data_IF_507016388203
#
_entry.id   IF_507016388203
#
_cell.length_a   1.000
_cell.length_b   1.000
_cell.length_c   1.000
_cell.angle_alpha   90.00
_cell.angle_beta   90.00
_cell.angle_gamma   90.00
#
_symmetry.space_group_name_H-M   'P 1'
#
loop_
_entity.id
_entity.type
_entity.pdbx_description
1 polymer ?
#
# COMPACT_ATOMS: atom_id res chain seq x y z
N UNK A 1 88.00 19.04 33.67
CA UNK A 1 88.02 18.09 32.55
C UNK A 1 87.56 16.86 32.01
N UNK A 2 86.93 16.37 31.60
CA UNK A 2 86.32 14.95 31.30
C UNK A 2 85.44 14.43 32.55
N UNK A 3 83.62 13.95 32.48
CA UNK A 3 83.40 12.98 32.01
C UNK A 3 83.84 11.79 33.00
N UNK A 4 82.36 11.48 33.69
CA UNK A 4 82.41 10.05 33.31
C UNK A 4 80.38 10.23 33.87
N UNK A 5 78.74 9.54 33.08
CA UNK A 5 77.64 8.92 33.01
C UNK A 5 77.58 8.15 34.60
N UNK A 6 76.61 8.45 34.91
CA UNK A 6 75.07 8.40 34.84
C UNK A 6 74.51 6.55 34.79
N UNK A 7 73.33 6.46 35.91
CA UNK A 7 72.56 4.95 35.46
C UNK A 7 71.65 5.78 36.87
N UNK A 8 70.16 6.23 35.88
CA UNK A 8 69.23 6.76 36.59
C UNK A 8 68.24 5.56 36.79
N UNK A 9 67.27 5.55 37.50
CA UNK A 9 66.11 4.39 37.88
C UNK A 9 65.01 3.84 37.22
N UNK A 10 64.59 2.85 36.68
CA UNK A 10 63.05 2.40 36.63
C UNK A 10 61.52 3.17 35.92
N UNK A 11 61.96 3.13 34.58
CA UNK A 11 60.51 2.75 33.85
C UNK A 11 59.38 3.12 34.11
N UNK A 12 58.72 4.15 33.29
CA UNK A 12 57.50 3.94 32.78
C UNK A 12 55.95 3.28 33.21
N UNK A 13 55.27 3.59 33.54
CA UNK A 13 53.33 3.57 33.30
C UNK A 13 53.08 3.26 31.80
N UNK A 14 51.62 2.22 31.60
CA UNK A 14 50.61 2.55 31.16
C UNK A 14 51.10 1.08 29.75
N UNK A 15 50.12 0.26 29.53
CA UNK A 15 49.84 -0.31 28.41
C UNK A 15 48.31 -1.82 28.68
N UNK A 16 47.58 -1.23 28.44
CA UNK A 16 46.61 -2.14 28.46
C UNK A 16 46.37 -3.33 27.80
N UNK A 17 45.88 -4.71 27.63
CA UNK A 17 45.60 -5.46 26.79
C UNK A 17 45.20 -6.92 27.42
N UNK A 18 44.23 -7.44 27.74
CA UNK A 18 43.89 -8.46 27.85
C UNK A 18 43.32 -9.30 27.33
N UNK A 19 42.91 -9.74 25.98
CA UNK A 19 42.08 -10.06 25.20
C UNK A 19 41.23 -10.81 25.57
N UNK A 20 39.57 -10.96 26.41
CA UNK A 20 38.54 -11.98 26.41
C UNK A 20 37.88 -11.97 24.97
N UNK A 21 38.52 -13.35 23.96
CA UNK A 21 38.03 -14.02 23.46
C UNK A 21 36.85 -14.88 24.55
N UNK A 22 35.35 -14.21 24.77
CA UNK A 22 34.01 -15.31 25.27
C UNK A 22 33.71 -14.90 24.39
N UNK A 23 33.15 -16.35 23.29
CA UNK A 23 32.62 -16.51 22.51
C UNK A 23 31.28 -16.55 22.91
N UNK A 24 30.40 -14.81 22.29
CA UNK A 24 29.35 -14.97 22.38
C UNK A 24 28.30 -15.79 20.94
N UNK A 25 27.87 -17.23 21.48
CA UNK A 25 27.29 -18.06 20.41
C UNK A 25 25.88 -16.68 20.59
N UNK A 26 26.12 -15.66 19.55
CA UNK A 26 24.84 -14.77 19.42
C UNK A 26 23.53 -16.00 19.19
N UNK A 27 22.51 -16.22 19.72
CA UNK A 27 21.91 -17.17 19.21
C UNK A 27 21.51 -16.56 17.37
N UNK A 28 22.26 -17.06 16.37
CA UNK A 28 22.02 -16.77 15.34
C UNK A 28 20.37 -16.63 15.23
N UNK A 29 19.52 -15.42 14.13
CA UNK A 29 18.33 -15.60 14.30
C UNK A 29 18.01 -17.32 13.85
N UNK A 30 17.53 -18.23 14.67
CA UNK A 30 17.17 -19.13 13.95
C UNK A 30 16.19 -18.86 12.62
N UNK A 31 16.67 -18.43 11.33
CA UNK A 31 15.72 -18.26 9.95
C UNK A 31 14.83 -19.47 10.72
N UNK A 32 13.55 -19.68 10.95
CA UNK A 32 12.56 -20.64 10.72
C UNK A 32 12.54 -20.40 9.60
N UNK A 33 12.69 -21.44 8.83
CA UNK A 33 12.10 -21.82 7.17
C UNK A 33 10.78 -21.12 7.63
N UNK A 34 9.92 -20.64 7.27
CA UNK A 34 8.72 -20.49 7.29
C UNK A 34 7.87 -21.62 6.31
N UNK A 35 7.83 -22.76 6.86
CA UNK A 35 6.93 -23.94 6.37
C UNK A 35 5.52 -23.44 6.46
N UNK A 36 5.23 -22.97 4.85
CA UNK A 36 3.61 -22.77 5.06
C UNK A 36 3.60 -21.32 4.63
N UNK A 37 4.26 -20.33 4.62
CA UNK A 37 3.72 -19.04 4.07
C UNK A 37 3.49 -19.34 2.62
N UNK A 38 1.96 -19.07 2.50
CA UNK A 38 1.13 -18.71 1.20
C UNK A 38 0.27 -17.91 0.86
N UNK A 39 0.05 -17.24 -0.26
CA UNK A 39 -1.12 -16.75 -0.53
C UNK A 39 -2.09 -17.12 -1.29
N UNK A 40 -3.54 -16.65 -1.66
CA UNK A 40 -4.57 -17.26 -2.08
C UNK A 40 -4.95 -15.79 -2.64
N UNK A 41 -5.58 -15.90 -4.10
CA UNK A 41 -6.20 -15.04 -4.30
C UNK A 41 -7.93 -15.05 -4.50
N UNK A 42 -8.41 -14.69 -3.48
CA UNK A 42 -9.69 -14.79 -3.27
C UNK A 42 -11.23 -14.03 -3.62
N UNK A 43 -10.34 -12.78 -4.54
CA UNK A 43 -11.74 -12.09 -5.22
C UNK A 43 -10.70 -11.63 -6.30
N UNK A 44 -11.34 -11.33 -7.56
CA UNK A 44 -10.74 -10.80 -8.78
C UNK A 44 -11.64 -9.83 -9.35
N UNK A 45 -11.55 -8.31 -9.43
CA UNK A 45 -11.68 -7.75 -10.50
C UNK A 45 -11.40 -7.33 -11.67
N UNK A 46 -11.84 -7.51 -12.63
CA UNK A 46 -10.89 -7.95 -14.07
C UNK A 46 -10.43 -6.78 -14.57
N UNK A 47 -9.10 -6.95 -14.61
CA UNK A 47 -8.21 -5.67 -14.95
C UNK A 47 -8.07 -4.54 -14.13
N UNK A 48 -8.69 -4.57 -12.94
CA UNK A 48 -8.76 -3.42 -11.48
C UNK A 48 -8.24 -4.03 -11.34
N UNK A 49 -8.17 -4.89 -9.69
CA UNK A 49 -7.39 -5.51 -8.83
C UNK A 49 -8.49 -6.75 -8.48
N UNK A 50 -6.89 -7.11 -6.97
CA UNK A 50 -7.69 -8.61 -6.73
C UNK A 50 -7.65 -8.47 -4.98
N UNK A 51 -8.34 -9.39 -4.51
CA UNK A 51 -7.78 -9.50 -2.69
C UNK A 51 -7.27 -10.55 -2.65
N UNK A 52 -6.48 -10.31 -1.81
CA UNK A 52 -5.03 -11.18 -1.74
C UNK A 52 -4.77 -11.71 -0.42
N UNK A 53 -4.97 -12.76 0.18
CA UNK A 53 -5.37 -13.60 1.59
C UNK A 53 -3.66 -14.07 2.07
N UNK A 54 -2.66 -13.62 2.66
CA UNK A 54 -1.47 -14.11 3.16
C UNK A 54 -1.92 -15.07 4.36
N UNK A 55 -1.14 -15.66 4.29
CA UNK A 55 -0.91 -16.89 5.56
C UNK A 55 0.25 -16.95 6.00
N UNK A 56 0.10 -17.25 7.65
CA UNK A 56 1.81 -17.29 7.91
C UNK A 56 3.02 -16.75 7.83
N UNK A 57 2.10 -15.08 7.66
CA UNK A 57 3.46 -14.09 7.75
C UNK A 57 4.09 -13.95 8.25
N UNK A 58 5.28 -13.86 8.63
CA UNK A 58 5.97 -12.91 9.91
C UNK A 58 5.80 -11.62 10.26
N UNK A 59 5.91 -11.54 11.72
CA UNK A 59 5.80 -10.06 11.90
C UNK A 59 7.02 -9.02 11.36
N UNK A 60 6.50 -8.03 11.38
CA UNK A 60 7.40 -6.56 11.57
C UNK A 60 8.38 -7.17 10.01
N UNK A 61 7.50 -7.29 9.38
CA UNK A 61 8.48 -8.06 7.98
C UNK A 61 7.79 -6.93 6.79
N UNK A 62 8.95 -6.15 6.04
CA UNK A 62 8.68 -5.69 4.84
C UNK A 62 8.54 -6.22 3.79
N UNK A 63 7.70 -6.04 2.80
CA UNK A 63 7.25 -7.07 1.67
C UNK A 63 7.43 -5.73 0.59
N UNK A 64 7.43 -6.34 -0.53
CA UNK A 64 7.24 -6.14 -1.69
C UNK A 64 6.64 -6.54 -2.76
N UNK A 65 5.27 -5.96 -2.81
CA UNK A 65 4.14 -6.95 -4.38
C UNK A 65 4.69 -6.54 -5.77
N UNK A 66 4.86 -7.77 -6.08
CA UNK A 66 5.32 -7.29 -7.69
C UNK A 66 4.10 -8.14 -8.74
N UNK A 67 3.33 -7.45 -9.57
CA UNK A 67 2.48 -8.23 -10.62
C UNK A 67 2.66 -8.31 -11.83
N UNK A 68 2.58 -9.17 -12.62
CA UNK A 68 3.22 -9.24 -13.95
C UNK A 68 2.47 -10.86 -14.84
N UNK A 69 2.27 -10.79 -15.85
CA UNK A 69 2.36 -12.13 -17.21
C UNK A 69 2.66 -13.09 -16.16
N UNK A 70 1.98 -14.13 -16.68
CA UNK A 70 2.14 -15.57 -15.77
C UNK A 70 3.57 -15.88 -16.17
N UNK A 71 3.55 -16.23 -17.85
CA UNK A 71 4.80 -16.51 -18.83
C UNK A 71 5.83 -15.46 -18.78
N UNK A 72 5.90 -14.75 -18.65
CA UNK A 72 6.71 -13.49 -18.60
C UNK A 72 7.55 -12.91 -17.45
N UNK A 73 6.73 -13.21 -16.26
CA UNK A 73 6.83 -12.51 -14.76
C UNK A 73 8.36 -12.01 -14.64
N UNK A 74 9.16 -12.67 -14.86
CA UNK A 74 10.57 -12.46 -14.40
C UNK A 74 10.98 -11.21 -15.43
N UNK A 75 11.20 -11.34 -16.74
CA UNK A 75 11.00 -9.59 -17.59
C UNK A 75 9.70 -8.59 -16.99
N UNK A 76 8.99 -8.79 -16.76
CA UNK A 76 7.05 -8.19 -17.28
C UNK A 76 6.90 -7.77 -16.23
N UNK A 77 7.24 -8.43 -15.13
CA UNK A 77 6.74 -7.90 -13.99
C UNK A 77 7.09 -6.34 -12.95
N UNK A 78 6.50 -6.15 -12.67
CA UNK A 78 6.22 -4.43 -12.32
C UNK A 78 5.82 -4.41 -10.68
N UNK A 79 6.47 -3.57 -9.56
CA UNK A 79 6.33 -3.39 -8.22
C UNK A 79 5.41 -2.52 -8.40
N UNK A 80 3.99 -2.88 -7.33
CA UNK A 80 2.56 -2.38 -7.17
C UNK A 80 2.47 -2.03 -6.24
N UNK A 81 3.34 -2.25 -5.12
CA UNK A 81 2.99 -1.54 -3.85
C UNK A 81 4.04 -2.20 -2.75
N UNK A 82 4.17 -1.74 -1.79
CA UNK A 82 4.87 -2.39 -0.86
C UNK A 82 4.18 -1.63 1.07
N UNK A 83 4.35 -2.95 1.74
CA UNK A 83 3.33 -3.09 3.32
C UNK A 83 4.58 -3.60 3.99
N UNK A 84 4.48 -3.40 5.26
CA UNK A 84 4.74 -4.15 6.80
C UNK A 84 3.45 -5.23 7.24
N UNK A 85 3.87 -6.48 7.56
CA UNK A 85 2.90 -7.00 7.95
C UNK A 85 3.49 -6.99 9.59
N UNK A 86 3.23 -6.40 10.13
CA UNK A 86 3.10 -5.38 11.27
C UNK A 86 2.66 -6.59 12.60
N UNK A 87 1.38 -7.26 12.66
CA UNK A 87 1.09 -8.38 13.46
C UNK A 87 1.46 -9.95 13.03
N UNK A 88 1.88 -10.13 11.44
CA UNK A 88 2.43 -11.22 10.78
C UNK A 88 0.46 -12.22 11.10
N UNK A 89 1.15 -13.23 11.11
CA UNK A 89 -0.47 -14.47 10.71
C UNK A 89 -1.15 -14.29 9.60
N UNK A 90 -2.27 -14.53 9.34
CA UNK A 90 -2.91 -14.74 8.47
C UNK A 90 -3.45 -13.24 8.40
N UNK A 91 -4.16 -12.40 7.32
CA UNK A 91 -4.59 -11.09 7.15
C UNK A 91 -4.89 -10.94 5.39
N UNK A 92 -5.82 -10.29 5.01
CA UNK A 92 -6.44 -9.75 3.50
C UNK A 92 -5.89 -8.45 3.39
N UNK A 93 -5.77 -8.46 2.22
CA UNK A 93 -5.09 -6.80 1.62
C UNK A 93 -5.67 -6.90 -0.25
N UNK A 94 -5.74 -5.96 -0.51
CA UNK A 94 -5.93 -5.17 -2.30
C UNK A 94 -5.07 -5.36 -2.71
N UNK A 95 -4.95 -5.77 -4.22
CA UNK A 95 -3.73 -5.25 -5.10
C UNK A 95 -4.33 -4.73 -5.99
N UNK A 96 -3.92 -3.63 -6.57
CA UNK A 96 -4.46 -3.02 -7.52
C UNK A 96 -3.99 -3.71 -8.97
N UNK A 97 -4.22 -3.91 -10.17
CA UNK A 97 -3.39 -4.46 -11.22
C UNK A 97 -3.12 -3.71 -12.31
N UNK A 98 -1.90 -3.39 -12.62
CA UNK A 98 -0.54 -2.73 -13.36
C UNK A 98 -1.15 -2.31 -14.64
N UNK A 99 -1.28 -1.81 -15.72
CA UNK A 99 -1.87 -2.10 -17.12
C UNK A 99 -1.07 -3.24 -17.83
N UNK A 100 0.59 -3.20 -17.25
CA UNK A 100 1.10 -4.26 -18.13
C UNK A 100 0.50 -6.19 -17.81
N UNK A 101 -0.65 -6.30 -17.33
CA UNK A 101 -1.40 -7.00 -17.20
C UNK A 101 -3.08 -6.54 -17.63
N UNK A 102 -3.15 -5.68 -17.98
CA UNK A 102 -4.72 -5.30 -18.66
C UNK A 102 -4.90 -6.40 -20.13
N UNK A 103 -6.12 -7.05 -19.54
CA UNK A 103 -6.55 -8.16 -20.87
C UNK A 103 -5.26 -9.41 -20.85
N UNK A 104 -4.47 -9.35 -20.09
CA UNK A 104 -3.78 -10.75 -19.58
C UNK A 104 -4.78 -11.74 -18.95
N UNK A 105 -5.04 -12.77 -19.35
CA UNK A 105 -5.52 -14.16 -19.14
C UNK A 105 -4.51 -14.49 -17.66
N UNK A 106 -3.59 -14.68 -18.12
CA UNK A 106 -2.67 -15.48 -16.32
C UNK A 106 -2.19 -14.86 -16.14
N UNK A 107 -1.87 -14.11 -14.67
CA UNK A 107 -0.90 -13.13 -13.80
C UNK A 107 -0.89 -13.76 -12.75
N UNK A 108 0.22 -13.26 -12.47
CA UNK A 108 0.95 -13.59 -11.40
C UNK A 108 1.44 -12.91 -10.12
N UNK A 109 1.31 -12.68 -8.90
CA UNK A 109 1.59 -11.62 -7.57
C UNK A 109 2.69 -12.49 -7.09
N UNK A 110 3.20 -11.81 -6.87
CA UNK A 110 4.58 -12.20 -5.90
C UNK A 110 5.08 -11.37 -5.06
N UNK A 111 5.14 -11.77 -3.56
CA UNK A 111 5.36 -11.02 -2.58
C UNK A 111 7.11 -11.33 -2.11
N UNK A 112 7.87 -10.27 -2.20
CA UNK A 112 9.16 -10.29 -1.95
C UNK A 112 9.27 -9.88 -0.20
N UNK A 113 9.58 -10.37 0.20
CA UNK A 113 10.67 -9.72 1.79
C UNK A 113 12.37 -9.08 1.47
N UNK A 114 12.84 -8.09 2.69
CA UNK A 114 13.64 -7.94 3.10
C UNK A 114 14.74 -8.82 3.50
N UNK A 115 14.08 -9.95 4.61
CA UNK A 115 14.43 -11.39 5.08
C UNK A 115 14.55 -11.91 4.15
N UNK A 116 14.54 -12.13 2.52
CA UNK A 116 14.20 -13.20 1.79
C UNK A 116 13.29 -14.41 1.49
N UNK A 117 12.42 -13.87 2.56
CA UNK A 117 10.73 -14.47 2.46
C UNK A 117 10.26 -14.46 1.37
N UNK A 118 9.93 -15.32 0.49
CA UNK A 118 8.94 -15.20 -1.29
C UNK A 118 7.72 -16.30 -0.65
N UNK A 119 6.16 -15.51 -0.95
CA UNK A 119 5.22 -16.19 -1.51
C UNK A 119 4.53 -15.43 -2.71
N UNK A 120 4.12 -16.32 -3.72
CA UNK A 120 3.67 -16.30 -4.76
C UNK A 120 2.28 -16.98 -5.13
N UNK A 121 1.81 -16.37 -6.26
CA UNK A 121 0.30 -17.31 -6.58
C UNK A 121 0.03 -16.91 -7.93
N UNK A 122 -0.25 -17.25 -8.94
CA UNK A 122 -1.59 -16.85 -10.13
C UNK A 122 -2.74 -17.45 -9.98
N UNK A 123 -2.94 -16.15 -11.10
CA UNK A 123 -4.95 -16.20 -11.12
C UNK A 123 -5.25 -16.01 -12.67
N UNK A 124 -6.07 -16.75 -12.93
CA UNK A 124 -7.02 -16.09 -14.26
C UNK A 124 -7.79 -14.75 -13.76
N UNK A 125 -7.32 -13.74 -14.99
CA UNK A 125 -7.65 -12.53 -14.55
C UNK A 125 -9.70 -12.58 -15.22
N UNK A 126 -10.33 -13.10 -14.62
CA UNK A 126 -11.35 -13.31 -14.73
C UNK A 126 -12.57 -12.81 -13.38
N UNK A 127 -13.36 -11.96 -13.38
CA UNK A 127 -14.32 -11.64 -12.27
C UNK A 127 -14.55 -13.17 -11.86
N UNK A 128 -14.16 -12.90 -10.16
CA UNK A 128 -14.59 -13.98 -9.29
C UNK A 128 -14.88 -13.24 -7.92
N UNK A 129 -15.58 -13.76 -7.35
CA UNK A 129 -15.56 -13.36 -5.82
C UNK A 129 -15.95 -12.19 -5.65
N UNK A 130 -15.86 -11.51 -4.25
CA UNK A 130 -16.52 -9.91 -3.58
C UNK A 130 -14.90 -9.44 -3.82
N UNK A 131 -14.69 -8.46 -4.51
CA UNK A 131 -13.25 -8.12 -4.27
C UNK A 131 -13.12 -6.49 -3.87
N UNK A 132 -14.32 -5.91 -3.29
CA UNK A 132 -15.15 -5.09 -2.62
C UNK A 132 -15.26 -5.19 -1.14
N UNK A 133 -15.55 -6.48 -0.33
CA UNK A 133 -16.22 -6.87 0.97
C UNK A 133 -15.25 -7.66 1.76
N UNK A 134 -14.16 -7.96 1.23
CA UNK A 134 -13.19 -8.67 1.56
C UNK A 134 -11.97 -8.54 2.00
N UNK A 135 -11.45 -7.04 1.40
CA UNK A 135 -10.30 -6.75 1.80
C UNK A 135 -10.28 -5.64 2.84
N UNK A 136 -9.44 -5.52 4.20
CA UNK A 136 -9.19 -4.29 4.70
C UNK A 136 -7.51 -3.82 4.02
N UNK A 137 -7.63 -2.70 3.57
CA UNK A 137 -5.68 -2.25 2.97
C UNK A 137 -5.10 -2.26 4.39
N UNK A 138 -4.19 -2.79 3.96
CA UNK A 138 -3.09 -3.35 5.43
C UNK A 138 -2.89 -1.17 5.32
N UNK A 139 -2.37 -1.07 6.71
CA UNK A 139 -2.05 0.16 7.11
C UNK A 139 -0.86 0.34 6.81
N UNK A 140 -0.74 1.21 6.20
CA UNK A 140 1.04 1.52 5.75
C UNK A 140 1.58 2.13 7.03
N UNK A 141 2.27 1.41 7.55
CA UNK A 141 3.41 1.65 8.60
C UNK A 141 4.80 2.73 7.87
N UNK A 142 4.96 3.90 7.31
CA UNK A 142 5.97 4.39 6.77
C UNK A 142 7.20 4.14 7.71
N UNK A 143 8.43 3.72 6.83
CA UNK A 143 9.38 3.59 7.72
C UNK A 143 10.50 3.36 6.52
N UNK A 144 11.44 5.25 6.54
CA UNK A 144 12.81 4.88 5.97
C UNK A 144 13.16 5.06 4.70
N UNK A 145 12.52 6.44 3.98
CA UNK A 145 13.91 6.87 2.92
C UNK A 145 14.72 6.61 2.23
N UNK A 146 14.06 6.49 0.63
CA UNK A 146 14.73 6.28 -0.63
C UNK A 146 13.47 7.43 -1.30
N UNK A 147 13.86 8.32 -1.48
CA UNK A 147 12.97 9.16 -1.84
C UNK A 147 12.62 9.14 -3.37
N UNK A 148 12.14 8.25 -4.09
CA UNK A 148 11.67 8.04 -5.72
C UNK A 148 11.39 8.93 -6.10
N UNK A 149 12.13 9.48 -7.28
CA UNK A 149 12.00 9.98 -7.59
C UNK A 149 10.42 11.06 -8.64
N UNK A 150 9.71 11.75 -7.66
CA UNK A 150 7.99 11.95 -7.19
C UNK A 150 7.61 11.82 -8.97
N UNK A 151 6.45 10.91 -8.91
CA UNK A 151 6.06 10.62 -10.62
C UNK A 151 4.81 12.18 -10.63
N UNK A 152 5.01 12.37 -11.82
CA UNK A 152 4.58 13.43 -12.14
C UNK A 152 3.31 13.92 -11.55
N UNK A 153 2.47 13.07 -11.51
CA UNK A 153 1.18 13.08 -10.71
C UNK A 153 1.15 11.85 -10.19
N UNK A 154 0.90 11.97 -8.69
CA UNK A 154 0.47 10.86 -7.86
C UNK A 154 -0.50 11.92 -6.57
N UNK A 155 -1.25 11.38 -6.09
CA UNK A 155 -2.10 11.62 -4.77
C UNK A 155 -2.08 10.67 -3.94
N UNK A 156 -2.29 11.41 -2.55
CA UNK A 156 -2.36 10.34 -1.18
C UNK A 156 -3.82 10.60 -0.50
N UNK A 157 -4.49 10.14 -0.47
CA UNK A 157 -6.09 9.84 0.21
C UNK A 157 -5.55 10.40 1.80
N UNK A 158 -5.80 11.62 2.35
CA UNK A 158 -5.93 11.97 3.78
C UNK A 158 -6.95 11.81 4.69
N UNK A 159 -8.05 11.83 4.28
CA UNK A 159 -9.41 11.63 5.18
C UNK A 159 -10.31 11.24 3.87
N UNK A 160 -11.21 10.57 4.51
CA UNK A 160 -12.53 9.72 4.03
C UNK A 160 -13.84 10.01 5.47
N UNK A 161 -15.06 11.07 4.90
CA UNK A 161 -16.07 11.31 5.79
C UNK A 161 -17.24 11.44 4.98
N UNK A 162 -18.43 11.11 5.77
CA UNK A 162 -19.96 11.10 5.53
C UNK A 162 -20.88 12.36 6.00
N UNK A 163 -21.21 12.84 5.40
CA UNK A 163 -22.34 13.73 5.92
C UNK A 163 -22.92 13.61 6.60
N UNK A 164 -23.76 12.25 7.25
CA UNK A 164 -24.64 12.03 7.61
C UNK A 164 -24.26 10.76 9.06
N UNK A 165 -25.36 10.52 9.35
CA UNK A 165 -25.04 9.39 10.65
C UNK A 165 -24.49 7.76 9.73
N UNK A 166 -23.95 7.03 10.46
CA UNK A 166 -23.53 6.07 9.81
C UNK A 166 -23.75 5.33 10.94
N UNK A 167 -24.37 4.06 11.00
CA UNK A 167 -25.86 3.56 10.18
C UNK A 167 -26.73 4.57 10.06
N UNK A 168 -27.16 4.97 8.93
CA UNK A 168 -28.49 5.68 8.41
C UNK A 168 -29.42 5.49 8.07
N UNK A 169 -30.47 5.67 8.03
CA UNK A 169 -32.08 5.17 7.47
C UNK A 169 -32.08 4.96 5.39
N UNK A 170 -32.46 3.98 5.00
CA UNK A 170 -33.28 3.81 3.98
C UNK A 170 -33.23 5.23 3.49
N UNK A 171 -32.55 5.70 2.11
CA UNK A 171 -32.99 6.62 0.87
C UNK A 171 -32.27 7.89 1.65
N UNK A 172 -31.39 8.04 2.81
CA UNK A 172 -30.86 8.96 3.17
C UNK A 172 -29.73 10.12 2.58
N UNK A 173 -29.68 11.20 2.44
CA UNK A 173 -29.43 11.87 1.40
C UNK A 173 -28.35 12.31 2.10
N UNK A 174 -27.03 12.59 1.81
CA UNK A 174 -25.52 12.23 1.81
C UNK A 174 -24.55 12.95 1.22
N UNK A 175 -23.06 13.46 1.43
CA UNK A 175 -22.26 13.59 0.97
C UNK A 175 -21.35 12.52 1.36
N UNK A 176 -20.29 12.02 0.52
CA UNK A 176 -19.14 11.16 0.58
C UNK A 176 -18.49 12.65 0.32
N UNK A 177 -17.16 13.09 1.24
CA UNK A 177 -16.58 13.60 1.26
C UNK A 177 -14.90 13.24 1.22
N UNK A 178 -14.01 13.57 0.45
CA UNK A 178 -12.68 12.96 0.25
C UNK A 178 -11.52 13.82 0.89
N UNK A 179 -10.61 13.75 1.31
CA UNK A 179 -9.35 14.83 1.85
C UNK A 179 -8.34 14.39 0.88
N UNK A 180 -7.85 14.76 -0.45
CA UNK A 180 -6.61 14.03 -1.06
C UNK A 180 -6.02 15.05 -1.06
N UNK A 181 -4.13 14.64 -0.95
CA UNK A 181 -2.85 15.30 -1.26
C UNK A 181 -2.46 15.09 -2.61
N UNK A 182 -1.84 16.37 -2.86
CA UNK A 182 -1.09 16.51 -4.03
C UNK A 182 0.87 15.85 -3.78
N UNK A 183 0.81 14.76 -3.89
CA UNK A 183 2.66 13.88 -3.96
C UNK A 183 3.14 13.83 -5.06
N UNK A 184 2.37 14.40 -5.95
CA UNK A 184 3.20 14.81 -7.17
C UNK A 184 4.51 15.40 -7.78
N UNK A 185 5.11 15.76 -8.97
CA UNK A 185 5.91 16.61 -8.88
C UNK A 185 5.10 18.06 -9.78
N UNK A 186 3.94 17.89 -10.61
CA UNK A 186 3.47 18.96 -10.94
C UNK A 186 1.83 19.28 -10.27
N UNK A 187 1.77 20.23 -10.34
CA UNK A 187 0.46 21.24 -9.87
C UNK A 187 -0.91 20.48 -10.69
N UNK A 188 -2.01 19.78 -9.81
CA UNK A 188 -3.45 19.23 -10.92
C UNK A 188 -4.06 20.86 -11.13
N UNK A 189 -3.85 20.85 -12.74
CA UNK A 189 -4.98 21.95 -13.25
C UNK A 189 -6.60 21.37 -13.55
N UNK A 190 -7.42 22.26 -13.18
CA UNK A 190 -8.68 21.93 -12.63
C UNK A 190 -9.19 20.42 -13.67
N UNK A 191 -8.75 20.95 -15.25
CA UNK A 191 -9.27 20.26 -16.43
C UNK A 191 -8.22 18.96 -16.74
N UNK A 192 -7.11 18.61 -16.10
CA UNK A 192 -6.37 17.58 -16.01
C UNK A 192 -6.82 16.49 -15.48
N UNK A 193 -6.90 16.87 -14.04
CA UNK A 193 -7.78 14.92 -13.39
C UNK A 193 -9.23 15.28 -13.24
N UNK A 194 -9.94 14.56 -13.10
CA UNK A 194 -10.73 13.89 -12.64
C UNK A 194 -11.74 13.20 -11.28
N UNK A 195 -12.33 13.54 -10.73
CA UNK A 195 -13.11 12.55 -10.01
C UNK A 195 -14.02 11.85 -10.51
N UNK A 196 -14.20 10.56 -10.65
CA UNK A 196 -14.91 9.52 -11.08
C UNK A 196 -15.36 8.56 -10.69
N UNK A 197 -16.68 8.09 -10.62
CA UNK A 197 -16.88 6.95 -9.82
C UNK A 197 -16.60 5.60 -10.72
N UNK A 198 -15.73 4.60 -10.12
CA UNK A 198 -15.12 3.52 -10.41
C UNK A 198 -15.72 2.51 -10.27
N UNK A 199 -16.36 1.88 -9.28
CA UNK A 199 -17.24 0.83 -8.80
C UNK A 199 -17.81 0.48 -7.60
N UNK A 200 -18.68 -0.44 -7.17
CA UNK A 200 -18.67 -0.44 -5.97
C UNK A 200 -20.45 0.10 -6.32
N UNK A 201 -21.37 0.08 -5.45
CA UNK A 201 -22.53 0.99 -5.19
C UNK A 201 -22.57 1.98 -5.95
N UNK A 202 -23.57 2.33 -7.09
CA UNK A 202 -23.94 3.39 -7.25
C UNK A 202 -24.31 4.29 -6.37
N UNK A 203 -24.35 5.24 -5.69
CA UNK A 203 -24.97 6.28 -4.84
C UNK A 203 -25.21 7.45 -5.21
N UNK A 204 -24.37 7.79 -6.12
CA UNK A 204 -23.54 9.54 -6.39
C UNK A 204 -25.87 9.81 -7.39
N UNK A 205 -26.19 10.90 -7.54
CA UNK A 205 -27.13 11.55 -7.59
C UNK A 205 -27.18 12.26 -8.90
N UNK A 206 -25.70 12.78 -9.47
CA UNK A 206 -25.87 13.86 -10.47
C UNK A 206 -24.64 12.66 -11.66
N UNK A 207 -23.75 13.24 -11.88
CA UNK A 207 -22.70 12.65 -12.87
C UNK A 207 -21.84 11.28 -12.17
N UNK A 208 -20.97 10.65 -12.97
CA UNK A 208 -20.29 9.79 -12.62
C UNK A 208 -18.92 10.14 -13.19
N UNK A 209 -18.80 11.60 -12.78
CA UNK A 209 -16.85 11.98 -13.48
C UNK A 209 -17.25 13.70 -12.99
N UNK A 210 -16.43 14.56 -12.55
CA UNK A 210 -16.64 15.60 -12.50
C UNK A 210 -15.16 16.26 -12.26
N UNK A 211 -15.15 17.50 -12.99
CA UNK A 211 -13.55 17.95 -12.67
C UNK A 211 -12.81 18.58 -11.33
N UNK A 212 -12.20 18.85 -11.22
CA UNK A 212 -11.33 19.22 -9.83
C UNK A 212 -11.83 20.53 -9.91
N UNK A 213 -12.39 20.88 -8.26
CA UNK A 213 -13.33 22.16 -8.26
C UNK A 213 -11.94 23.65 -8.46
N UNK A 214 -10.98 23.37 -7.63
CA UNK A 214 -9.70 24.45 -7.85
C UNK A 214 -8.84 23.37 -8.06
N UNK A 215 -7.31 24.69 -8.93
CA UNK A 215 -6.04 23.87 -9.18
C UNK A 215 -5.78 23.57 -7.62
N UNK A 216 -4.86 22.38 -7.17
CA UNK A 216 -4.13 22.03 -6.52
C UNK A 216 -2.62 22.12 -6.87
N UNK A 217 -2.00 22.88 -6.10
CA UNK A 217 -0.40 22.73 -5.99
C UNK A 217 0.40 21.97 -5.63
N UNK A 218 1.46 21.17 -5.53
CA UNK A 218 2.37 20.35 -5.72
C UNK A 218 2.34 20.80 -4.23
N UNK A 219 2.13 19.64 -3.09
CA UNK A 219 2.03 19.75 -1.82
C UNK A 219 0.88 19.99 -0.94
N UNK A 220 -0.01 20.49 -1.37
CA UNK A 220 -1.36 21.15 -1.17
C UNK A 220 -2.63 20.59 -0.81
N UNK A 221 -3.60 20.20 -0.59
CA UNK A 221 -4.59 19.02 -0.78
C UNK A 221 -5.88 19.84 -1.24
N UNK A 222 -6.45 18.92 -1.51
CA UNK A 222 -8.12 19.81 -1.73
C UNK A 222 -9.13 18.74 -1.32
N UNK A 223 -10.10 19.60 -1.19
CA UNK A 223 -11.72 18.54 -0.56
C UNK A 223 -12.58 17.96 -1.69
N UNK A 224 -12.61 16.78 -2.03
CA UNK A 224 -13.73 16.46 -3.02
C UNK A 224 -14.89 16.14 -2.31
N UNK A 225 -15.95 16.46 -3.12
CA UNK A 225 -17.57 16.12 -2.91
C UNK A 225 -18.38 15.33 -3.81
N UNK A 226 -19.05 14.13 -3.05
CA UNK A 226 -20.03 14.17 -4.45
C UNK A 226 -21.71 13.56 -3.74
N UNK A 227 -22.93 14.53 -3.76
CA UNK A 227 -23.75 14.15 -3.06
C UNK A 227 -24.33 12.41 -3.67
N UNK A 228 -24.47 12.20 -2.79
CA UNK A 228 -25.41 10.82 -2.70
C UNK A 228 -26.33 10.47 -2.25
N UNK A 229 -27.54 9.65 -2.27
CA UNK A 229 -28.09 8.57 -1.60
C UNK A 229 -28.53 7.66 -1.63
N UNK A 230 -28.68 7.23 0.22
CA UNK A 230 -28.76 6.04 0.70
C UNK A 230 -29.05 4.88 -0.14
N UNK A 231 -29.20 3.58 -0.45
CA UNK A 231 -29.63 1.99 -1.09
C UNK A 231 -31.40 2.60 0.20
N UNK A 232 -32.38 1.96 -0.57
CA UNK A 232 -33.42 1.72 0.16
C UNK A 232 -33.27 0.05 1.03
N UNK A 233 -32.75 -0.45 1.21
CA UNK A 233 -32.58 -1.73 1.72
C UNK A 233 -31.52 -2.01 3.00
N UNK A 234 -32.06 -2.50 3.71
CA UNK A 234 -30.50 -2.47 4.61
C UNK A 234 -29.49 -3.32 4.53
N UNK A 235 -28.42 -2.87 4.73
CA UNK A 235 -26.87 -3.09 4.71
C UNK A 235 -25.76 -2.33 5.06
N UNK A 236 -24.37 -2.83 4.23
CA UNK A 236 -22.99 -2.03 4.21
C UNK A 236 -23.09 -2.06 2.66
N UNK A 237 -22.92 -0.72 2.50
CA UNK A 237 -22.42 -0.82 0.81
C UNK A 237 -21.44 0.13 0.69
N UNK A 238 -20.29 0.16 -0.48
CA UNK A 238 -19.25 0.83 -0.40
C UNK A 238 -19.48 1.72 -2.27
N UNK A 239 -19.34 2.65 -2.17
CA UNK A 239 -19.29 3.48 -3.59
C UNK A 239 -17.75 3.67 -3.79
N UNK A 240 -16.81 3.24 -4.76
CA UNK A 240 -15.61 3.84 -5.05
C UNK A 240 -15.56 4.59 -5.97
N UNK A 241 -14.28 5.50 -5.31
CA UNK A 241 -14.48 7.02 -6.68
C UNK A 241 -13.26 7.09 -6.91
N UNK A 242 -12.43 7.64 -7.95
CA UNK A 242 -11.02 7.87 -8.44
C UNK A 242 -10.82 9.23 -8.74
N UNK A 243 -9.28 9.62 -8.73
CA UNK A 243 -8.89 10.50 -9.05
C UNK A 243 -8.02 10.28 -10.63
N UNK A 244 -8.39 10.63 -11.75
CA UNK A 244 -8.15 9.55 -12.88
C UNK A 244 -7.87 10.79 -13.61
N UNK A 245 -6.40 10.26 -14.61
CA UNK A 245 -6.41 10.95 -16.01
C UNK A 245 -7.25 10.23 -17.11
N UNK A 246 -8.00 9.86 -18.35
CA UNK A 246 -8.75 9.33 -18.81
C UNK A 246 -8.92 7.87 -17.88
N UNK A 247 -8.18 6.46 -18.32
CA UNK A 247 -8.35 5.46 -17.57
C UNK A 247 -7.67 5.33 -16.81
N UNK A 248 -6.13 5.97 -16.23
CA UNK A 248 -5.10 6.06 -14.76
C UNK A 248 -5.67 6.47 -13.88
N UNK A 249 -6.03 5.35 -13.07
CA UNK A 249 -6.02 5.73 -11.69
C UNK A 249 -4.96 6.46 -10.61
N UNK A 250 -4.59 7.34 -9.98
CA UNK A 250 -3.94 7.81 -9.05
C UNK A 250 -4.44 8.03 -7.82
N UNK A 251 -5.57 7.73 -7.43
CA UNK A 251 -6.20 7.62 -5.87
C UNK A 251 -7.59 6.80 -6.25
N UNK A 252 -7.64 5.69 -4.92
CA UNK A 252 -9.04 5.72 -4.98
C UNK A 252 -9.60 6.33 -3.62
N UNK A 253 -10.66 6.69 -4.04
CA UNK A 253 -11.70 7.20 -3.00
C UNK A 253 -12.76 6.62 -2.63
N UNK A 254 -12.59 5.84 -1.54
CA UNK A 254 -13.98 4.75 -1.63
C UNK A 254 -14.53 5.63 -0.36
N UNK A 255 -15.78 4.99 -0.07
CA UNK A 255 -17.21 5.37 0.92
C UNK A 255 -18.02 4.36 1.37
N UNK A 256 -17.41 4.15 2.30
CA UNK A 256 -18.63 2.76 3.01
C UNK A 256 -19.71 3.48 4.03
N UNK A 257 -20.62 2.94 3.71
CA UNK A 257 -22.31 3.04 4.73
C UNK A 257 -22.91 2.24 4.70
N UNK A 258 -23.58 2.03 5.87
CA UNK A 258 -24.54 1.23 6.39
C UNK A 258 -25.80 1.81 6.74
N UNK A 259 -26.94 0.98 5.89
CA UNK A 259 -28.07 1.49 6.08
C UNK A 259 -28.88 0.77 7.14
N UNK A 260 -30.02 0.83 7.99
CA UNK A 260 -30.65 0.38 8.74
C UNK A 260 -32.10 0.49 8.33
#
# INVERSE_FOLDING_TARGET
>A
MSQKLFSKTYRFFAGLLILAMLLIALPSPVSAASSGLSIKIVAVDKNNQIVVEAANFPKNQSWTVRVGPYYSFRGDAVTVNTFTSTNGGTFRFIVVLPDVVEDVDWISVRLDSDQKYVAYNAFFNADRGDAYTTGLQPSETPTGTSTPAPSTLACSLTSVTVTAPNPMSARYDFDAVWTIKNTGSKDWETNLLDYKYWSGTKMNNYADLYDLPTRVAKGESITLRVDMTAPSSAGTYTSTWALVDGNTVYCYLPVTITVK
#
